data_IF_414982725240
#
_entry.id   IF_414982725240
#
_cell.length_a   1.000
_cell.length_b   1.000
_cell.length_c   1.000
_cell.angle_alpha   90.00
_cell.angle_beta   90.00
_cell.angle_gamma   90.00
#
_symmetry.space_group_name_H-M   'P 1'
#
loop_
_entity.id
_entity.type
_entity.pdbx_description
1 polymer ?
#
# COMPACT_ATOMS: atom_id res chain seq x y z
N UNK A 1 -42.11 -67.28 -16.32
CA UNK A 1 -40.94 -66.95 -15.88
C UNK A 1 -40.02 -66.32 -16.67
N UNK A 2 -40.36 -65.42 -17.47
CA UNK A 2 -39.53 -64.50 -18.96
C UNK A 2 -38.44 -63.28 -17.76
N UNK A 3 -37.30 -63.86 -18.09
CA UNK A 3 -36.64 -62.63 -17.57
C UNK A 3 -36.13 -61.94 -18.46
N UNK A 4 -36.31 -60.46 -18.65
CA UNK A 4 -36.11 -59.13 -19.23
C UNK A 4 -34.99 -58.78 -18.86
N UNK A 5 -34.02 -59.17 -19.39
CA UNK A 5 -32.44 -58.87 -19.67
C UNK A 5 -32.53 -57.05 -19.70
N UNK A 6 -32.45 -55.80 -18.53
CA UNK A 6 -32.19 -54.74 -18.89
C UNK A 6 -31.04 -54.13 -19.17
N UNK A 7 -30.91 -53.76 -20.27
CA UNK A 7 -29.05 -53.44 -20.97
C UNK A 7 -28.81 -52.41 -20.53
N UNK A 8 -27.69 -52.34 -19.68
CA UNK A 8 -27.63 -51.22 -18.59
C UNK A 8 -26.62 -50.30 -19.56
N UNK A 9 -26.34 -50.99 -21.05
CA UNK A 9 -25.70 -49.80 -21.79
C UNK A 9 -27.02 -48.98 -22.39
N UNK A 10 -27.76 -49.12 -22.39
CA UNK A 10 -29.51 -48.28 -22.62
C UNK A 10 -29.24 -47.15 -21.88
N UNK A 11 -28.99 -46.96 -20.39
CA UNK A 11 -29.29 -46.24 -19.34
C UNK A 11 -27.66 -44.95 -19.69
N UNK A 12 -26.78 -45.94 -19.70
CA UNK A 12 -25.68 -45.10 -19.68
C UNK A 12 -25.28 -44.56 -21.21
N UNK A 13 -26.31 -44.53 -21.77
CA UNK A 13 -26.09 -43.93 -23.18
C UNK A 13 -27.05 -42.58 -22.85
N UNK A 14 -28.11 -42.87 -21.93
CA UNK A 14 -28.97 -41.68 -21.80
C UNK A 14 -28.70 -40.46 -21.16
N UNK A 15 -27.72 -40.93 -20.24
CA UNK A 15 -27.31 -39.94 -18.85
C UNK A 15 -25.86 -39.23 -19.69
N UNK A 16 -24.95 -40.15 -20.57
CA UNK A 16 -24.32 -39.07 -21.22
C UNK A 16 -24.82 -38.16 -21.97
N UNK A 17 -25.84 -38.31 -22.65
CA UNK A 17 -26.34 -36.98 -23.46
C UNK A 17 -26.57 -36.43 -23.13
N UNK A 18 -27.92 -36.10 -21.47
CA UNK A 18 -28.04 -34.62 -20.49
C UNK A 18 -26.69 -34.06 -20.50
N UNK A 19 -25.48 -34.64 -20.58
CA UNK A 19 -24.51 -33.65 -20.29
C UNK A 19 -24.11 -32.81 -21.77
N UNK A 20 -24.41 -33.40 -22.95
CA UNK A 20 -23.96 -32.59 -24.13
C UNK A 20 -24.76 -31.70 -24.59
N UNK A 21 -26.50 -31.80 -24.30
CA UNK A 21 -27.56 -31.01 -24.90
C UNK A 21 -27.65 -29.90 -23.95
N UNK A 22 -27.51 -29.69 -23.13
CA UNK A 22 -27.04 -28.52 -22.44
C UNK A 22 -25.39 -28.23 -22.56
N UNK A 23 -25.12 -27.25 -23.43
CA UNK A 23 -24.15 -26.26 -23.14
C UNK A 23 -23.61 -25.90 -22.04
N UNK A 24 -23.39 -26.22 -20.81
CA UNK A 24 -22.81 -25.16 -19.97
C UNK A 24 -21.71 -24.36 -20.57
N UNK A 25 -23.03 -23.52 -21.03
CA UNK A 25 -22.44 -21.76 -21.42
C UNK A 25 -20.78 -21.91 -20.21
N UNK A 26 -19.57 -22.56 -20.63
CA UNK A 26 -18.31 -22.33 -19.68
C UNK A 26 -18.31 -20.78 -19.43
N UNK A 27 -18.63 -20.10 -18.09
CA UNK A 27 -18.98 -18.89 -17.53
C UNK A 27 -18.28 -18.24 -18.09
N UNK A 28 -18.58 -17.13 -19.27
CA UNK A 28 -17.66 -16.14 -20.12
C UNK A 28 -16.81 -16.01 -19.09
N UNK A 29 -15.68 -16.59 -19.29
CA UNK A 29 -14.68 -16.25 -18.59
C UNK A 29 -13.36 -15.06 -19.50
N UNK A 30 -14.14 -14.34 -20.00
CA UNK A 30 -13.44 -13.19 -20.75
C UNK A 30 -12.00 -13.24 -19.95
N UNK A 31 -11.05 -13.88 -19.97
CA UNK A 31 -9.46 -14.17 -19.23
C UNK A 31 -8.95 -12.66 -19.57
N UNK A 32 -9.37 -11.90 -20.74
CA UNK A 32 -9.24 -10.74 -21.59
C UNK A 32 -9.57 -9.27 -20.33
N UNK A 33 -10.64 -9.49 -19.63
CA UNK A 33 -10.46 -8.68 -18.26
C UNK A 33 -10.81 -8.33 -17.30
N UNK A 34 -10.46 -9.55 -16.49
CA UNK A 34 -10.39 -9.76 -14.98
C UNK A 34 -9.20 -9.66 -14.62
N UNK A 35 -8.93 -9.03 -13.61
CA UNK A 35 -7.84 -8.74 -13.11
C UNK A 35 -8.20 -8.95 -11.51
N UNK A 36 -6.44 -9.92 -11.52
CA UNK A 36 -6.74 -11.12 -10.34
C UNK A 36 -5.69 -10.55 -9.24
N UNK A 37 -5.96 -10.43 -7.77
CA UNK A 37 -4.57 -10.58 -6.89
C UNK A 37 -4.15 -11.53 -6.12
N UNK A 38 -3.01 -12.21 -5.94
CA UNK A 38 -2.60 -13.33 -5.72
C UNK A 38 -2.16 -13.25 -3.95
N UNK A 39 -2.41 -12.30 -3.46
CA UNK A 39 -1.93 -11.76 -1.93
C UNK A 39 -3.43 -11.26 -1.12
N UNK A 40 -4.28 -11.86 -0.02
CA UNK A 40 -5.48 -11.57 0.12
C UNK A 40 -4.83 -11.05 1.68
N UNK A 41 -3.53 -11.67 2.36
CA UNK A 41 -3.10 -11.02 3.54
C UNK A 41 -2.67 -9.34 3.01
N UNK A 42 -1.96 -8.96 1.96
CA UNK A 42 -1.82 -7.88 2.04
C UNK A 42 -3.19 -7.06 1.98
N UNK A 43 -4.20 -7.34 1.06
CA UNK A 43 -5.61 -6.54 0.39
C UNK A 43 -6.33 -6.54 1.73
N UNK A 44 -6.78 -7.54 2.57
CA UNK A 44 -7.70 -7.84 3.97
C UNK A 44 -7.76 -6.54 4.56
N UNK A 45 -6.56 -6.10 5.31
CA UNK A 45 -6.86 -5.17 6.28
C UNK A 45 -7.90 -4.16 5.66
N UNK A 46 -7.05 -3.58 4.51
CA UNK A 46 -7.66 -2.41 3.55
C UNK A 46 -9.30 -2.96 3.27
N UNK A 47 -9.72 -4.23 2.91
CA UNK A 47 -10.88 -4.36 2.44
C UNK A 47 -11.79 -4.49 3.71
N UNK A 48 -11.58 -4.77 4.99
CA UNK A 48 -11.88 -4.78 6.69
C UNK A 48 -12.71 -3.39 6.39
N UNK A 49 -11.85 -2.44 6.40
CA UNK A 49 -12.47 -1.07 6.44
C UNK A 49 -12.63 -0.63 5.82
N UNK A 50 -12.47 -0.79 4.43
CA UNK A 50 -13.44 -0.35 3.14
C UNK A 50 -14.89 -0.46 3.17
N UNK A 51 -15.61 -1.56 4.55
CA UNK A 51 -16.70 -1.83 4.59
C UNK A 51 -17.22 -0.27 5.53
N UNK A 52 -16.38 0.07 5.78
CA UNK A 52 -16.97 1.13 6.97
C UNK A 52 -16.32 3.04 6.57
N UNK A 53 -15.54 2.86 5.77
CA UNK A 53 -15.11 4.21 4.87
C UNK A 53 -14.55 4.00 3.43
N UNK A 54 -14.91 4.59 2.72
CA UNK A 54 -14.53 4.60 1.27
C UNK A 54 -12.69 5.04 1.31
N UNK A 55 -12.16 4.09 1.69
CA UNK A 55 -10.34 3.82 1.89
C UNK A 55 -10.21 4.22 0.51
N UNK A 56 -10.35 3.42 -0.76
CA UNK A 56 -9.70 4.38 -1.84
C UNK A 56 -9.93 5.57 -1.88
N UNK A 57 -10.86 6.35 -1.68
CA UNK A 57 -10.89 7.75 -1.81
C UNK A 57 -9.76 8.29 -0.96
N UNK A 58 -9.60 8.14 -0.16
CA UNK A 58 -9.25 8.40 1.44
C UNK A 58 -7.38 8.23 0.89
N UNK A 59 -7.23 7.14 0.76
CA UNK A 59 -5.73 6.81 0.18
C UNK A 59 -5.01 7.46 -1.26
N UNK A 60 -6.32 7.66 -1.89
CA UNK A 60 -6.19 8.16 -3.30
C UNK A 60 -5.44 10.16 -3.00
N UNK A 61 -6.48 10.26 -2.00
CA UNK A 61 -6.69 11.48 -1.32
C UNK A 61 -5.06 12.33 -0.93
N UNK A 62 -4.89 11.30 0.11
CA UNK A 62 -3.78 11.30 1.03
C UNK A 62 -2.67 11.47 -0.12
N UNK A 63 -2.29 10.34 -1.02
CA UNK A 63 -1.10 10.29 -1.75
C UNK A 63 -1.30 11.04 -2.91
N UNK A 64 -2.31 11.86 -3.16
CA UNK A 64 -2.24 13.51 -4.00
C UNK A 64 -2.01 14.08 -3.60
N UNK A 65 -2.42 14.60 -2.51
CA UNK A 65 -1.72 15.46 -1.53
C UNK A 65 -0.25 15.61 -0.89
N UNK A 66 0.22 14.44 -0.54
CA UNK A 66 1.82 14.22 -0.25
C UNK A 66 2.37 14.31 -1.86
N UNK A 67 2.08 14.24 -2.70
CA UNK A 67 2.94 14.46 -4.06
C UNK A 67 2.91 15.87 -4.68
N UNK A 68 1.56 16.51 -4.39
CA UNK A 68 1.45 17.85 -4.18
C UNK A 68 2.29 18.88 -3.98
N UNK A 69 2.48 18.66 -2.71
CA UNK A 69 3.43 19.16 -1.78
C UNK A 69 4.37 18.79 -2.65
N UNK A 70 4.96 17.86 -2.38
CA UNK A 70 6.33 17.32 -2.86
C UNK A 70 6.18 17.85 -4.40
N UNK A 71 5.69 18.22 -5.64
CA UNK A 71 5.66 18.77 -6.59
C UNK A 71 5.67 20.45 -6.29
N UNK A 72 5.28 21.10 -5.66
CA UNK A 72 5.37 22.12 -5.47
C UNK A 72 6.95 22.60 -4.74
N UNK A 73 7.64 22.05 -3.54
CA UNK A 73 8.33 21.92 -3.36
C UNK A 73 9.30 22.14 -4.46
N UNK A 74 9.38 21.06 -5.69
CA UNK A 74 10.27 20.55 -6.62
C UNK A 74 10.08 21.70 -7.37
N UNK A 75 9.11 22.41 -7.83
CA UNK A 75 8.94 23.47 -8.89
C UNK A 75 9.45 25.07 -8.20
N UNK A 76 9.33 24.42 -6.88
CA UNK A 76 10.18 26.19 -5.98
C UNK A 76 11.35 26.28 -6.13
N UNK A 77 12.19 25.09 -6.39
CA UNK A 77 13.55 24.77 -6.56
C UNK A 77 14.10 24.95 -7.96
N UNK A 78 13.04 24.32 -8.95
CA UNK A 78 13.49 24.84 -10.14
C UNK A 78 13.13 26.04 -10.79
N UNK A 79 12.23 27.14 -9.83
CA UNK A 79 12.06 28.42 -9.89
C UNK A 79 13.97 29.27 -9.31
N UNK A 80 13.84 29.00 -8.25
CA UNK A 80 15.57 29.53 -7.65
C UNK A 80 16.38 29.16 -8.58
N UNK A 81 16.44 27.97 -9.32
CA UNK A 81 17.57 27.69 -10.10
C UNK A 81 17.28 28.97 -11.70
N UNK A 82 15.90 29.16 -12.31
CA UNK A 82 16.32 29.60 -13.19
C UNK A 82 15.90 31.32 -12.51
N UNK A 83 15.78 31.93 -11.59
CA UNK A 83 16.06 33.01 -11.19
C UNK A 83 17.42 33.58 -10.84
N UNK A 84 18.34 32.23 -10.50
CA UNK A 84 19.75 32.15 -10.05
C UNK A 84 20.48 32.37 -11.47
N UNK A 85 20.23 31.99 -12.37
CA UNK A 85 20.47 31.87 -13.89
C UNK A 85 20.25 32.93 -14.51
N UNK A 86 18.54 33.59 -14.29
CA UNK A 86 19.06 34.99 -14.95
C UNK A 86 19.43 36.35 -14.23
N UNK A 87 19.66 36.01 -12.94
CA UNK A 87 20.29 37.33 -12.52
C UNK A 87 22.06 37.22 -12.76
N UNK A 88 22.81 36.04 -12.31
CA UNK A 88 23.99 36.22 -12.34
C UNK A 88 25.04 34.79 -13.33
N UNK A 89 23.94 34.65 -14.05
CA UNK A 89 24.12 33.07 -15.03
C UNK A 89 24.42 31.78 -14.44
N UNK A 90 25.70 31.57 -14.76
CA UNK A 90 26.04 30.08 -14.54
C UNK A 90 26.83 29.94 -13.27
N UNK A 91 26.90 31.12 -12.68
CA UNK A 91 27.85 31.38 -11.52
C UNK A 91 26.02 31.40 -10.40
N UNK A 92 25.10 31.97 -10.73
CA UNK A 92 24.19 31.81 -9.83
C UNK A 92 23.97 30.31 -9.27
N UNK A 93 23.93 29.87 -10.55
CA UNK A 93 23.06 28.51 -10.57
C UNK A 93 24.39 27.48 -9.84
N UNK A 94 25.39 27.42 -9.87
CA UNK A 94 26.35 27.33 -8.60
C UNK A 94 26.40 27.57 -7.32
N UNK A 95 26.19 28.56 -7.03
CA UNK A 95 25.86 29.22 -5.79
C UNK A 95 24.39 28.46 -4.98
N UNK A 96 23.17 28.51 -5.55
CA UNK A 96 22.60 27.43 -5.86
C UNK A 96 22.55 26.00 -5.44
N UNK A 97 23.26 25.92 -6.51
CA UNK A 97 23.72 24.58 -6.19
C UNK A 97 24.27 23.65 -5.37
N UNK A 98 25.51 24.18 -4.39
CA UNK A 98 26.19 24.32 -3.26
C UNK A 98 24.95 24.16 -2.05
N UNK A 99 24.12 25.19 -1.82
CA UNK A 99 23.26 25.28 -0.98
C UNK A 99 22.49 24.37 -0.87
N UNK A 100 22.06 23.73 -1.81
CA UNK A 100 20.76 22.30 -2.14
C UNK A 100 21.89 21.36 -2.12
N UNK A 101 22.58 21.59 -2.34
CA UNK A 101 24.08 20.33 -2.15
C UNK A 101 24.40 19.78 -0.35
N UNK A 102 24.17 20.84 0.24
CA UNK A 102 24.01 20.65 1.75
C UNK A 102 22.91 20.03 1.93
N UNK A 103 21.80 20.73 1.38
CA UNK A 103 20.66 19.64 1.72
C UNK A 103 20.30 18.42 0.90
N UNK A 104 21.05 18.00 0.92
CA UNK A 104 20.85 16.88 0.41
C UNK A 104 19.69 15.42 0.67
N UNK A 105 20.00 15.52 1.65
CA UNK A 105 18.72 14.59 2.52
C UNK A 105 17.03 15.27 2.00
N UNK A 106 17.01 16.23 2.23
CA UNK A 106 15.99 16.95 1.53
C UNK A 106 15.57 16.74 0.02
N UNK A 107 16.50 16.90 -0.56
CA UNK A 107 16.07 17.02 -1.97
C UNK A 107 15.84 15.45 -1.94
N UNK A 108 16.62 14.44 -1.41
CA UNK A 108 16.29 13.41 -1.54
C UNK A 108 14.99 12.60 -1.37
N UNK A 109 14.81 13.16 -0.38
CA UNK A 109 12.88 12.82 0.04
C UNK A 109 12.14 13.60 -0.41
N UNK A 110 12.28 14.59 -1.08
CA UNK A 110 11.31 15.29 -1.84
C UNK A 110 11.02 14.71 -3.24
N UNK A 111 11.97 13.96 -3.21
CA UNK A 111 12.04 13.68 -4.88
C UNK A 111 11.71 11.97 -4.58
N UNK A 112 11.95 11.30 -3.49
CA UNK A 112 11.03 9.92 -3.03
C UNK A 112 9.38 10.45 -3.07
N UNK A 113 9.06 11.65 -2.38
CA UNK A 113 7.48 11.92 -2.05
C UNK A 113 6.89 12.26 -3.43
N UNK A 114 7.69 12.81 -4.42
CA UNK A 114 6.96 13.03 -5.64
C UNK A 114 6.88 11.58 -6.77
N UNK A 115 7.86 10.22 -6.39
CA UNK A 115 7.80 9.50 -6.98
C UNK A 115 6.97 7.76 -5.99
N UNK A 116 6.94 7.92 -5.05
CA UNK A 116 6.72 6.73 -4.09
C UNK A 116 5.21 6.51 -3.80
N UNK A 117 4.45 7.93 -3.63
CA UNK A 117 2.67 7.65 -3.50
C UNK A 117 2.37 7.43 -4.71
N UNK A 118 2.38 8.05 -5.89
CA UNK A 118 1.94 7.65 -7.02
C UNK A 118 2.37 6.44 -7.02
N UNK A 119 2.99 5.92 -7.22
CA UNK A 119 3.94 4.29 -7.63
C UNK A 119 3.02 3.55 -6.55
N UNK A 120 3.14 3.87 -5.51
CA UNK A 120 2.70 2.62 -4.03
C UNK A 120 1.08 2.13 -4.72
N UNK A 121 0.55 3.88 -4.65
CA UNK A 121 -0.90 3.87 -4.85
C UNK A 121 -1.64 2.62 -6.35
N UNK A 122 -0.71 2.79 -7.15
CA UNK A 122 -1.21 2.19 -8.67
C UNK A 122 -0.54 0.85 -8.28
N UNK A 123 0.53 0.47 -8.07
CA UNK A 123 1.05 -0.72 -7.84
C UNK A 123 0.91 -1.91 -7.04
N UNK A 124 0.70 -1.05 -5.58
CA UNK A 124 -0.12 -1.67 -4.91
C UNK A 124 -0.97 -1.90 -4.62
N UNK A 125 -2.08 -0.37 -4.39
CA UNK A 125 -2.95 -0.60 -3.26
C UNK A 125 -4.60 -0.52 -4.74
N UNK A 126 -4.00 -0.12 -6.09
CA UNK A 126 -5.06 0.33 -7.43
C UNK A 126 -5.50 -1.54 -7.46
N UNK A 127 -4.42 -2.50 -7.71
CA UNK A 127 -5.20 -4.25 -7.28
C UNK A 127 -5.67 -4.40 -6.82
N UNK A 128 -5.42 -4.20 -5.77
CA UNK A 128 -6.06 -4.85 -4.27
C UNK A 128 -8.41 -3.88 -4.24
N UNK A 129 -8.52 -2.83 -5.01
CA UNK A 129 -9.52 -2.11 -5.18
C UNK A 129 -10.50 -2.43 -6.12
N UNK A 130 -9.92 -3.36 -7.49
CA UNK A 130 -10.09 -2.92 -8.35
C UNK A 130 -10.30 -5.13 -8.56
N UNK A 131 -9.11 -5.35 -8.38
CA UNK A 131 -9.23 -7.09 -8.65
C UNK A 131 -9.52 -7.80 -7.96
N UNK A 132 -10.47 -9.02 -8.37
CA UNK A 132 -10.62 -9.67 -7.20
C UNK A 132 -9.65 -10.82 -6.83
N UNK A 133 -10.03 -11.56 -5.18
CA UNK A 133 -8.83 -12.33 -5.27
C UNK A 133 -9.14 -13.54 -5.92
N UNK A 134 -7.52 -14.20 -5.82
CA UNK A 134 -7.09 -14.95 -6.79
C UNK A 134 -7.93 -16.79 -5.99
N UNK A 135 -7.43 -16.56 -4.35
CA UNK A 135 -7.63 -17.55 -3.63
C UNK A 135 -9.27 -17.80 -3.78
N UNK A 136 -10.46 -16.40 -3.78
CA UNK A 136 -11.57 -16.96 -3.96
C UNK A 136 -12.10 -17.43 -4.81
N UNK A 137 -11.88 -17.14 -6.17
CA UNK A 137 -12.58 -17.41 -7.28
C UNK A 137 -11.37 -19.19 -7.35
N UNK A 138 -10.77 -19.35 -6.77
CA UNK A 138 -10.15 -21.11 -6.97
C UNK A 138 -11.12 -21.77 -6.48
N UNK A 139 -11.62 -21.53 -5.37
CA UNK A 139 -12.38 -22.04 -3.91
C UNK A 139 -13.88 -22.14 -5.15
N UNK A 140 -14.33 -20.54 -5.44
CA UNK A 140 -15.29 -21.00 -6.01
C UNK A 140 -15.63 -21.88 -7.55
N UNK A 141 -14.87 -21.99 -8.30
CA UNK A 141 -14.94 -22.13 -9.54
C UNK A 141 -14.68 -23.91 -8.73
N UNK A 142 -13.53 -24.32 -7.66
CA UNK A 142 -13.74 -25.80 -6.78
C UNK A 142 -15.11 -25.95 -6.66
N UNK A 143 -15.74 -25.12 -6.19
CA UNK A 143 -17.39 -25.72 -5.42
C UNK A 143 -18.00 -25.97 -6.87
N UNK A 144 -18.17 -25.20 -8.17
CA UNK A 144 -18.44 -25.68 -8.96
C UNK A 144 -18.48 -26.66 -9.69
N UNK A 145 -17.22 -27.47 -10.00
CA UNK A 145 -16.48 -28.45 -9.88
C UNK A 145 -17.47 -29.85 -9.44
N UNK A 146 -17.37 -29.13 -8.52
CA UNK A 146 -18.49 -29.90 -6.94
C UNK A 146 -19.74 -30.46 -6.74
N UNK A 147 -19.87 -29.43 -8.21
CA UNK A 147 -21.47 -29.28 -8.29
C UNK A 147 -22.46 -28.15 -7.54
N UNK A 148 -21.30 -27.35 -7.10
CA UNK A 148 -21.87 -26.42 -6.65
C UNK A 148 -22.55 -25.41 -7.59
N UNK A 149 -23.55 -24.34 -7.57
CA UNK A 149 -24.64 -23.30 -8.59
C UNK A 149 -24.36 -21.95 -7.58
N UNK A 150 -23.73 -20.96 -8.54
CA UNK A 150 -23.66 -19.47 -8.02
C UNK A 150 -25.31 -19.20 -6.94
N UNK A 151 -25.44 -18.45 -5.61
CA UNK A 151 -26.67 -18.05 -5.25
C UNK A 151 -26.96 -16.99 -5.62
N UNK A 152 -26.45 -16.25 -6.42
CA UNK A 152 -26.85 -14.82 -6.93
C UNK A 152 -28.15 -14.80 -7.31
N UNK A 153 -28.55 -15.63 -8.50
CA UNK A 153 -29.60 -15.14 -8.86
C UNK A 153 -30.73 -15.23 -8.38
N UNK A 154 -31.82 -14.40 -7.94
CA UNK A 154 -33.33 -13.91 -7.56
C UNK A 154 -33.82 -15.06 -7.49
N UNK A 155 -33.59 -16.43 -8.34
CA UNK A 155 -34.46 -17.55 -7.96
C UNK A 155 -33.94 -19.04 -8.02
N UNK A 156 -32.77 -18.81 -7.41
CA UNK A 156 -32.32 -19.57 -6.73
C UNK A 156 -32.08 -20.24 -5.09
N UNK A 157 -32.94 -21.28 -4.66
CA UNK A 157 -33.59 -21.48 -3.61
C UNK A 157 -32.26 -22.23 -3.07
N UNK A 158 -31.78 -21.50 -1.64
CA UNK A 158 -30.82 -22.04 -0.96
C UNK A 158 -31.17 -23.31 -0.60
N UNK A 159 -30.09 -24.26 -0.07
CA UNK A 159 -31.09 -25.52 0.58
C UNK A 159 -29.87 -25.50 1.43
N UNK A 160 -30.67 -25.84 3.03
CA UNK A 160 -29.99 -26.03 4.41
C UNK A 160 -30.54 -27.31 4.90
N UNK A 161 -29.34 -28.03 5.53
CA UNK A 161 -29.78 -29.04 5.81
C UNK A 161 -30.38 -28.87 7.28
N UNK A 162 -31.64 -29.61 8.08
CA UNK A 162 -31.93 -29.78 8.67
C UNK A 162 -31.93 -30.34 9.57
N UNK A 163 -31.51 -31.30 9.74
CA UNK A 163 -30.55 -32.57 10.24
C UNK A 163 -28.93 -32.40 10.56
N UNK A 164 -28.34 -32.75 11.22
CA UNK A 164 -26.64 -33.47 11.03
C UNK A 164 -27.02 -34.63 10.29
N UNK A 165 -25.63 -34.57 9.75
CA UNK A 165 -25.30 -36.07 8.89
C UNK A 165 -25.41 -37.35 9.88
N UNK A 166 -26.03 -37.69 9.64
CA UNK A 166 -25.65 -39.35 10.61
C UNK A 166 -26.31 -40.47 9.73
N UNK A 167 -25.63 -41.44 10.51
CA UNK A 167 -25.62 -42.51 9.44
C UNK A 167 -27.04 -42.95 8.53
N UNK A 168 -28.12 -42.61 9.12
CA UNK A 168 -29.05 -42.45 8.63
C UNK A 168 -30.04 -41.45 7.95
N UNK A 169 -29.03 -40.66 8.40
CA UNK A 169 -29.56 -39.21 6.98
C UNK A 169 -28.43 -39.57 5.96
N UNK A 170 -27.27 -40.23 5.85
CA UNK A 170 -26.51 -40.10 4.80
C UNK A 170 -26.88 -41.41 4.01
N UNK A 171 -28.22 -42.17 4.48
CA UNK A 171 -28.46 -43.17 3.30
C UNK A 171 -29.43 -42.56 2.26
N UNK A 172 -29.98 -41.23 2.72
CA UNK A 172 -31.36 -40.41 2.27
C UNK A 172 -30.96 -38.94 2.46
N UNK A 173 -29.71 -38.15 1.92
CA UNK A 173 -29.36 -37.13 2.29
C UNK A 173 -30.72 -36.28 1.78
N UNK A 174 -31.09 -36.10 0.55
CA UNK A 174 -32.41 -35.56 -0.02
C UNK A 174 -33.53 -35.45 0.68
N UNK A 175 -33.84 -36.12 1.55
CA UNK A 175 -35.06 -36.13 2.52
C UNK A 175 -35.10 -34.71 3.61
N UNK A 176 -33.40 -34.47 3.98
CA UNK A 176 -33.53 -34.14 5.01
C UNK A 176 -33.19 -32.27 4.52
N UNK A 177 -33.30 -31.34 3.64
CA UNK A 177 -33.03 -30.57 3.17
C UNK A 177 -34.32 -30.02 3.15
N UNK A 178 -33.92 -28.66 3.51
CA UNK A 178 -35.24 -27.47 3.93
C UNK A 178 -34.64 -25.74 3.06
N UNK A 179 -35.77 -25.04 2.13
CA UNK A 179 -35.07 -24.09 1.50
C UNK A 179 -34.61 -23.09 2.61
N UNK A 180 -33.74 -22.37 2.53
CA UNK A 180 -33.01 -21.40 3.36
C UNK A 180 -32.84 -20.24 2.32
N UNK A 181 -32.47 -18.85 3.31
CA UNK A 181 -32.30 -17.27 2.74
C UNK A 181 -30.74 -17.69 2.11
N UNK A 182 -30.15 -16.93 1.51
CA UNK A 182 -28.80 -16.97 0.63
C UNK A 182 -27.83 -16.64 1.68
N UNK A 183 -27.38 -17.64 1.70
CA UNK A 183 -26.14 -17.06 2.90
C UNK A 183 -24.90 -16.29 1.96
N UNK A 184 -24.77 -15.17 2.51
CA UNK A 184 -24.22 -14.24 1.72
C UNK A 184 -22.34 -14.62 2.25
N UNK A 185 -21.92 -15.24 2.99
CA UNK A 185 -20.97 -15.98 3.41
C UNK A 185 -20.54 -16.85 2.55
N UNK A 186 -21.38 -17.68 1.68
CA UNK A 186 -20.81 -18.88 1.34
C UNK A 186 -19.75 -18.52 -0.08
N UNK A 187 -18.51 -19.70 -0.17
CA UNK A 187 -17.99 -19.86 -0.93
C UNK A 187 -18.10 -19.71 -2.67
N UNK A 188 -19.44 -20.25 -2.78
CA UNK A 188 -19.99 -20.41 -4.04
C UNK A 188 -20.90 -18.99 -4.30
N UNK A 189 -20.50 -17.73 -3.40
CA UNK A 189 -20.89 -16.86 -3.88
C UNK A 189 -20.01 -16.11 -5.24
N UNK A 190 -20.66 -15.13 -6.32
CA UNK A 190 -20.05 -14.76 -7.34
C UNK A 190 -18.89 -13.68 -6.88
N UNK A 191 -17.79 -13.95 -7.04
CA UNK A 191 -16.79 -13.39 -6.63
C UNK A 191 -17.20 -11.67 -6.69
N UNK A 192 -17.08 -11.43 -5.73
CA UNK A 192 -17.07 -9.15 -5.74
C UNK A 192 -16.04 -9.10 -5.07
N UNK A 193 -15.54 -7.59 -5.23
CA UNK A 193 -14.00 -7.18 -5.14
C UNK A 193 -13.86 -6.65 -3.70
N UNK A 194 -15.24 -7.12 -2.67
CA UNK A 194 -14.98 -6.45 -1.41
C UNK A 194 -15.65 -7.48 -0.36
N UNK A 195 -15.74 -8.61 -0.86
CA UNK A 195 -16.14 -9.95 -0.08
C UNK A 195 -15.44 -11.09 -0.98
N UNK A 196 -14.09 -11.26 -0.46
CA UNK A 196 -13.23 -12.57 -0.98
C UNK A 196 -13.76 -13.49 0.37
N UNK A 197 -14.69 -14.45 0.20
CA UNK A 197 -14.74 -16.03 0.81
C UNK A 197 -14.51 -16.85 0.36
N UNK A 198 -12.97 -17.38 0.83
CA UNK A 198 -12.54 -18.57 0.42
C UNK A 198 -12.97 -19.63 1.35
N UNK A 199 -12.98 -19.08 2.52
CA UNK A 199 -13.18 -20.20 3.20
C UNK A 199 -14.63 -21.14 3.47
N UNK A 200 -14.45 -22.43 3.04
CA UNK A 200 -15.92 -23.26 3.54
C UNK A 200 -16.75 -22.66 4.40
N UNK A 201 -18.28 -22.42 4.26
CA UNK A 201 -18.68 -22.19 5.32
C UNK A 201 -19.69 -23.60 5.95
N UNK A 202 -20.34 -23.12 6.96
CA UNK A 202 -20.89 -24.37 7.59
C UNK A 202 -22.17 -24.68 6.86
N UNK A 203 -22.59 -24.07 6.10
CA UNK A 203 -23.57 -24.28 5.08
C UNK A 203 -23.43 -24.95 3.94
N UNK A 204 -21.57 -24.50 3.42
CA UNK A 204 -21.30 -25.19 2.19
C UNK A 204 -20.91 -26.49 2.34
N UNK A 205 -20.65 -26.65 3.53
CA UNK A 205 -20.06 -28.05 4.08
C UNK A 205 -20.83 -28.82 4.11
N UNK A 206 -22.36 -28.50 4.77
CA UNK A 206 -23.65 -29.41 4.49
C UNK A 206 -23.73 -29.66 3.50
N UNK A 207 -23.79 -28.88 2.41
CA UNK A 207 -23.80 -28.60 0.77
C UNK A 207 -23.48 -29.71 0.41
N UNK A 208 -21.72 -29.46 0.37
CA UNK A 208 -20.85 -30.77 -0.15
C UNK A 208 -21.17 -32.39 0.91
N UNK A 209 -21.44 -32.34 2.10
CA UNK A 209 -22.02 -33.63 2.60
C UNK A 209 -23.11 -34.00 2.24
N UNK A 210 -24.29 -33.31 1.46
CA UNK A 210 -25.20 -33.57 1.01
C UNK A 210 -25.04 -34.17 -0.71
N UNK A 211 -24.00 -33.80 -1.42
CA UNK A 211 -23.75 -34.18 -2.45
C UNK A 211 -22.76 -35.50 -2.59
N UNK A 212 -22.05 -35.36 -1.63
CA UNK A 212 -20.90 -36.58 -1.10
C UNK A 212 -21.60 -37.15 0.21
N UNK A 213 -22.14 -38.01 0.70
CA UNK A 213 -22.38 -38.16 1.88
C UNK A 213 -21.45 -39.80 2.62
N UNK A 214 -20.81 -38.86 3.38
CA UNK A 214 -19.73 -39.93 4.39
C UNK A 214 -21.08 -40.79 5.29
N UNK A 215 -21.10 -41.69 5.00
CA UNK A 215 -21.98 -42.43 6.36
C UNK A 215 -21.29 -43.27 7.41
N UNK A 216 -19.94 -42.47 7.37
CA UNK A 216 -18.58 -43.38 8.29
C UNK A 216 -17.56 -42.41 8.85
N UNK A 217 -18.16 -41.63 9.86
CA UNK A 217 -16.98 -40.34 10.47
C UNK A 217 -17.75 -39.69 10.97
N UNK A 218 -17.21 -38.81 11.73
CA UNK A 218 -17.14 -37.91 12.54
C UNK A 218 -17.18 -36.45 11.53
N UNK A 219 -18.07 -35.84 11.64
CA UNK A 219 -17.93 -34.18 10.43
C UNK A 219 -16.82 -33.59 11.12
N UNK A 220 -15.64 -33.65 10.23
CA UNK A 220 -14.68 -32.50 10.32
C UNK A 220 -15.26 -31.48 10.11
N UNK A 221 -14.63 -30.16 11.06
CA UNK A 221 -15.02 -28.75 11.02
C UNK A 221 -13.96 -28.52 9.92
N UNK A 222 -14.53 -27.72 9.28
CA UNK A 222 -13.32 -27.03 8.13
C UNK A 222 -12.46 -25.95 8.99
N UNK A 223 -11.14 -26.40 8.52
CA UNK A 223 -10.19 -25.79 8.76
C UNK A 223 -10.03 -24.64 8.05
N UNK A 224 -10.60 -23.57 7.73
CA UNK A 224 -9.97 -22.40 6.70
C UNK A 224 -8.26 -22.01 7.30
N UNK A 225 -7.24 -23.17 6.88
CA UNK A 225 -5.87 -22.88 6.85
C UNK A 225 -5.57 -21.89 5.66
N UNK A 226 -5.52 -20.94 6.22
CA UNK A 226 -4.88 -19.49 5.59
C UNK A 226 -3.76 -19.06 5.40
N UNK A 227 -2.62 -19.08 4.75
CA UNK A 227 -0.95 -19.66 4.32
C UNK A 227 -0.86 -18.00 4.51
N UNK A 228 0.09 -17.49 5.06
CA UNK A 228 0.79 -16.31 5.22
C UNK A 228 1.30 -16.05 4.44
N UNK A 229 1.21 -15.95 2.89
CA UNK A 229 2.66 -15.81 2.27
C UNK A 229 3.48 -14.48 1.93
N UNK A 230 2.76 -13.39 2.71
CA UNK A 230 2.83 -11.94 2.67
C UNK A 230 3.95 -11.62 1.81
N UNK A 231 3.38 -11.94 0.16
CA UNK A 231 3.87 -11.66 -0.91
C UNK A 231 3.58 -9.94 -1.23
N UNK A 232 2.41 -9.68 -1.05
CA UNK A 232 2.15 -8.25 -1.43
C UNK A 232 2.91 -7.57 -0.61
N UNK A 233 3.83 -7.54 0.36
CA UNK A 233 4.37 -6.60 1.13
C UNK A 233 6.36 -7.14 0.36
N UNK A 234 6.17 -8.29 -0.36
CA UNK A 234 7.27 -8.93 -0.85
C UNK A 234 7.77 -8.22 -2.02
N UNK A 235 6.54 -7.62 -2.84
CA UNK A 235 6.20 -6.87 -4.00
C UNK A 235 6.20 -5.66 -3.68
N UNK A 236 5.75 -5.30 -2.69
CA UNK A 236 5.96 -3.32 -2.69
C UNK A 236 7.90 -3.67 -2.44
N UNK A 237 8.09 -4.30 -0.96
CA UNK A 237 9.80 -4.30 -0.86
C UNK A 237 10.47 -4.37 -1.79
N UNK A 238 10.33 -5.03 -3.22
CA UNK A 238 11.04 -5.24 -4.16
C UNK A 238 11.01 -3.94 -5.36
N UNK A 239 9.82 -3.76 -5.38
CA UNK A 239 9.72 -2.50 -6.28
C UNK A 239 10.32 -1.30 -5.85
N UNK A 240 9.85 -1.13 -4.70
CA UNK A 240 10.14 0.32 -4.29
C UNK A 240 11.15 0.22 -3.13
N UNK A 241 11.50 -0.51 -2.07
CA UNK A 241 12.60 -0.91 -1.05
C UNK A 241 13.64 -1.09 -1.57
N UNK A 242 14.05 -2.37 -2.48
CA UNK A 242 15.38 -2.72 -2.73
C UNK A 242 16.26 -1.20 -3.89
N UNK A 243 15.14 -0.56 -4.70
CA UNK A 243 15.55 0.49 -5.90
C UNK A 243 16.15 1.94 -4.18
N UNK A 244 15.09 1.69 -3.40
CA UNK A 244 15.56 3.10 -2.39
C UNK A 244 16.38 2.94 -1.81
N UNK A 245 16.61 1.50 -1.20
CA UNK A 245 17.77 1.17 -0.61
C UNK A 245 19.20 1.33 -1.62
N UNK A 246 19.34 0.79 -2.24
CA UNK A 246 20.08 0.98 -3.43
C UNK A 246 20.45 2.41 -3.88
N UNK A 247 19.48 2.92 -4.02
CA UNK A 247 19.82 4.27 -4.78
C UNK A 247 20.49 5.31 -3.46
N UNK A 248 19.84 5.23 -1.62
CA UNK A 248 20.06 5.71 -0.54
C UNK A 248 21.29 5.31 -0.77
N UNK A 249 22.21 4.43 -0.87
CA UNK A 249 23.06 3.45 -0.66
C UNK A 249 24.31 4.40 -1.56
N UNK A 250 24.20 4.41 -2.98
CA UNK A 250 24.95 5.14 -3.83
C UNK A 250 24.99 6.71 -3.32
N UNK A 251 23.94 7.00 -2.90
CA UNK A 251 24.11 8.49 -2.76
C UNK A 251 24.80 9.15 -1.89
N UNK A 252 24.28 8.10 -0.51
CA UNK A 252 25.41 8.48 0.72
C UNK A 252 26.82 8.27 0.48
N UNK A 253 27.27 7.11 -0.04
CA UNK A 253 28.59 6.87 -0.33
C UNK A 253 29.29 7.87 -1.39
N UNK A 254 28.23 8.69 -1.96
CA UNK A 254 28.93 8.82 -3.27
C UNK A 254 29.24 10.29 -2.63
N UNK A 255 28.01 10.92 -1.47
CA UNK A 255 28.15 12.24 -0.59
C UNK A 255 29.57 11.69 0.44
N UNK A 256 29.52 11.09 0.57
CA UNK A 256 30.99 10.92 1.84
C UNK A 256 32.12 10.47 1.27
N UNK A 257 32.22 10.13 -0.21
CA UNK A 257 33.50 10.59 -1.18
C UNK A 257 33.31 11.71 -1.69
N UNK A 258 32.53 12.86 -1.59
CA UNK A 258 32.96 14.22 -2.34
C UNK A 258 33.28 14.44 -0.86
N UNK A 259 33.09 14.65 0.69
CA UNK A 259 32.96 15.00 1.66
C UNK A 259 34.46 14.61 1.91
N UNK A 260 35.30 13.74 2.03
CA UNK A 260 36.41 13.25 1.68
C UNK A 260 37.21 13.98 0.63
N UNK A 261 37.13 13.95 -0.01
CA UNK A 261 37.64 14.77 -1.55
C UNK A 261 38.10 16.11 -0.91
N UNK A 262 36.72 17.24 -0.75
CA UNK A 262 36.89 18.28 -0.47
C UNK A 262 37.23 18.31 0.98
N UNK A 263 37.34 17.73 1.65
CA UNK A 263 38.37 17.80 3.21
C UNK A 263 39.89 17.93 2.76
N UNK A 264 40.09 16.66 1.93
CA UNK A 264 42.12 16.89 1.71
C UNK A 264 41.91 18.48 0.64
N UNK A 265 41.42 18.34 -0.17
CA UNK A 265 41.58 19.32 -0.75
C UNK A 265 41.50 20.85 -0.05
N UNK A 266 40.95 21.14 0.79
CA UNK A 266 40.72 22.04 2.24
C UNK A 266 42.00 21.91 2.99
N UNK A 267 42.57 20.90 3.27
CA UNK A 267 43.55 20.54 4.08
C UNK A 267 44.84 20.89 3.38
N UNK A 268 45.09 20.66 1.94
CA UNK A 268 45.80 20.98 1.35
C UNK A 268 46.13 22.30 0.93
N UNK A 269 45.16 23.26 0.71
CA UNK A 269 45.31 24.63 0.74
C UNK A 269 45.67 25.13 1.94
N UNK A 270 44.91 24.71 3.10
CA UNK A 270 45.71 25.29 4.45
C UNK A 270 47.27 24.82 4.33
N UNK A 271 47.85 23.68 4.14
CA UNK A 271 49.17 23.36 4.53
C UNK A 271 50.17 24.72 3.61
N UNK A 272 49.60 24.54 1.90
CA UNK A 272 50.24 25.91 1.29
C UNK A 272 50.06 26.70 2.04
N UNK A 273 49.41 27.53 2.30
CA UNK A 273 48.79 28.87 2.81
C UNK A 273 50.15 29.28 4.10
N UNK A 274 49.79 27.76 5.32
CA UNK A 274 50.88 27.71 6.27
C UNK A 274 52.51 27.88 5.50
N UNK A 275 52.63 27.17 4.90
CA UNK A 275 54.15 27.21 4.19
C UNK A 275 54.05 28.83 3.25
N UNK A 276 53.17 29.07 3.32
CA UNK A 276 53.34 30.52 2.57
C UNK A 276 53.79 31.84 3.36
N UNK A 277 53.12 31.54 5.06
CA UNK A 277 53.18 32.36 6.07
C UNK A 277 54.30 32.32 6.32
N UNK A 278 54.96 31.12 6.10
CA UNK A 278 56.39 31.07 7.21
C UNK A 278 57.65 31.30 6.15
N UNK A 279 57.04 31.51 4.97
CA UNK A 279 58.19 31.94 3.88
C UNK A 279 58.48 33.31 4.34
N UNK A 280 57.25 34.28 4.39
CA UNK A 280 56.99 35.64 4.78
C UNK A 280 57.23 35.99 5.91
N UNK A 281 57.40 35.27 7.31
CA UNK A 281 57.81 35.66 8.28
C UNK A 281 59.40 35.55 8.50
N UNK A 282 59.77 34.97 7.50
CA UNK A 282 61.71 35.51 7.62
C UNK A 282 61.97 36.95 8.04
N UNK A 283 62.67 37.41 8.75
CA UNK A 283 63.04 38.99 9.06
C UNK A 283 64.06 39.21 7.82
N UNK A 284 63.26 40.20 7.19
CA UNK A 284 63.35 40.99 5.96
C UNK A 284 64.42 41.76 6.71
N UNK A 285 65.52 42.08 6.75
CA UNK A 285 66.63 43.03 7.75
C UNK A 285 65.98 44.24 7.00
N UNK A 286 65.00 44.79 6.83
CA UNK A 286 64.82 46.61 6.29
C UNK A 286 66.13 47.20 6.50
N UNK A 287 66.86 47.45 5.34
CA UNK A 287 67.65 48.27 5.35
C UNK A 287 67.28 49.76 6.21
N UNK A 288 68.15 49.95 7.04
CA UNK A 288 67.51 51.11 7.88
C UNK A 288 67.93 52.20 6.91
N UNK A 289 66.72 52.70 5.60
CA UNK A 289 66.79 54.21 4.90
C UNK A 289 66.51 55.19 5.92
N UNK A 290 66.84 56.19 6.48
CA UNK A 290 66.60 57.25 7.07
C UNK A 290 65.53 58.29 6.04
N UNK A 291 64.25 58.16 6.34
CA UNK A 291 63.22 59.30 5.53
C UNK A 291 63.19 60.22 6.74
N UNK A 292 64.16 61.47 6.48
CA UNK A 292 63.84 62.95 6.79
C UNK A 292 62.97 62.77 6.21
N UNK A 293 62.00 63.69 7.35
CA UNK A 293 61.40 64.92 6.61
C UNK A 293 60.27 65.17 6.13
N UNK A 294 58.83 65.42 6.32
CA UNK A 294 57.68 65.75 5.18
C UNK A 294 56.26 65.73 5.69
N UNK A 295 55.70 66.87 5.76
CA UNK A 295 54.57 66.96 5.81
C UNK A 295 53.28 66.12 6.30
N UNK A 296 52.75 66.86 7.59
CA UNK A 296 51.39 66.74 7.81
C UNK A 296 50.74 67.32 6.70
N UNK A 297 49.84 66.37 6.62
CA UNK A 297 48.02 67.02 6.13
C UNK A 297 47.31 66.34 6.96
N UNK A 298 46.33 67.11 7.21
CA UNK A 298 44.75 66.64 8.09
C UNK A 298 44.21 66.31 6.96
N UNK A 299 43.04 65.20 7.09
CA UNK A 299 41.58 65.70 7.01
C UNK A 299 41.10 64.14 7.39
N UNK A 300 40.32 63.89 8.47
CA UNK A 300 38.67 63.92 8.74
C UNK A 300 38.09 63.43 7.32
N UNK A 301 36.92 62.66 7.80
CA UNK A 301 36.29 62.42 6.75
C UNK A 301 34.86 61.70 8.54
N UNK A 302 35.01 62.27 9.12
CA UNK A 302 33.46 61.93 10.15
C UNK A 302 32.42 62.32 9.41
N UNK A 303 31.39 61.20 9.01
CA UNK A 303 29.69 61.34 8.35
C UNK A 303 28.93 60.72 8.12
N UNK A 304 27.94 61.19 9.49
CA UNK A 304 26.50 60.47 9.03
C UNK A 304 26.26 58.97 8.90
N UNK A 305 25.59 58.63 9.67
CA UNK A 305 24.25 58.91 10.20
C UNK A 305 23.27 58.87 8.71
N UNK A 306 22.63 57.51 8.64
CA UNK A 306 21.20 57.38 8.38
C UNK A 306 20.45 56.90 9.14
N UNK A 307 19.45 57.19 9.78
CA UNK A 307 18.44 56.73 10.59
C UNK A 307 16.91 55.93 9.26
N UNK A 308 16.27 55.09 9.70
CA UNK A 308 14.46 54.53 9.15
C UNK A 308 14.48 53.53 10.28
N UNK A 309 13.75 54.51 10.99
CA UNK A 309 12.10 54.14 10.95
C UNK A 309 11.53 52.63 11.31
N UNK A 310 10.97 51.85 11.97
CA UNK A 310 9.94 51.84 12.68
C UNK A 310 8.51 51.88 12.10
N UNK A 311 7.94 50.69 12.25
CA UNK A 311 6.72 50.85 12.93
C UNK A 311 6.02 49.01 11.96
N UNK A 312 5.04 48.39 12.77
CA UNK A 312 4.45 48.44 14.41
C UNK A 312 4.37 46.87 14.55
N UNK A 313 4.14 46.21 15.89
CA UNK A 313 4.06 45.42 16.26
C UNK A 313 2.22 45.64 16.15
N UNK A 314 1.45 44.50 15.57
CA UNK A 314 0.19 44.42 15.40
C UNK A 314 -0.23 43.07 16.68
N UNK A 315 -1.33 43.45 17.43
CA UNK A 315 -1.48 42.54 18.46
C UNK A 315 -2.81 41.11 18.39
N UNK A 316 -2.00 40.44 19.26
CA UNK A 316 -3.11 39.37 18.98
C UNK A 316 -4.21 39.74 20.23
N UNK A 317 -5.44 39.41 19.63
CA UNK A 317 -7.20 39.05 20.52
C UNK A 317 -8.34 37.94 19.49
N UNK A 318 -8.00 36.94 20.46
CA UNK A 318 -9.72 36.52 20.98
C UNK A 318 -10.67 36.84 20.14
N UNK A 319 -11.99 36.04 19.54
CA UNK A 319 -12.19 34.66 19.95
C UNK A 319 -13.04 34.24 19.11
N UNK A 320 -14.06 33.22 19.71
CA UNK A 320 -14.43 31.73 18.89
C UNK A 320 -15.73 32.34 17.81
N UNK A 321 -15.67 31.05 16.79
CA UNK A 321 -17.11 30.75 16.62
C UNK A 321 -17.94 29.60 16.94
N UNK A 322 -18.46 29.46 17.87
CA UNK A 322 -20.14 29.02 18.02
C UNK A 322 -20.36 28.03 17.09
N UNK A 323 -20.08 26.70 16.74
CA UNK A 323 -20.76 25.86 15.99
C UNK A 323 -21.74 24.65 16.74
N UNK A 324 -22.69 25.11 16.12
CA UNK A 324 -23.86 24.70 16.75
C UNK A 324 -23.74 22.82 17.06
N UNK A 325 -24.32 22.48 18.14
CA UNK A 325 -24.49 20.70 18.49
C UNK A 325 -25.87 20.83 17.18
N UNK A 326 -25.98 19.98 16.71
CA UNK A 326 -27.29 19.07 16.06
C UNK A 326 -27.08 17.89 15.77
N UNK A 327 -26.94 16.89 17.03
CA UNK A 327 -27.85 15.65 17.08
C UNK A 327 -27.77 14.83 16.07
N UNK A 328 -26.74 13.96 15.81
CA UNK A 328 -27.10 12.78 14.85
C UNK A 328 -27.63 11.66 15.90
N UNK A 329 -28.11 10.68 15.82
CA UNK A 329 -29.35 9.59 16.17
C UNK A 329 -28.32 8.46 16.43
N UNK A 330 -28.98 7.78 17.98
CA UNK A 330 -28.04 6.77 18.62
C UNK A 330 -28.64 5.73 17.66
N UNK A 331 -27.25 4.61 17.32
CA UNK A 331 -27.52 3.64 16.42
C UNK A 331 -26.85 2.40 17.64
N UNK A 332 -27.53 1.20 17.96
CA UNK A 332 -27.08 0.46 18.91
C UNK A 332 -25.57 -0.55 18.61
N UNK A 333 -24.74 -0.54 19.30
CA UNK A 333 -23.75 -1.10 19.37
C UNK A 333 -24.08 -2.95 19.62
N UNK A 334 -24.07 -3.89 18.18
CA UNK A 334 -23.51 -5.09 18.80
C UNK A 334 -22.14 -5.42 18.18
N UNK A 335 -21.44 -5.62 19.19
CA UNK A 335 -20.41 -6.13 19.04
C UNK A 335 -20.83 -8.02 19.18
N UNK A 336 -20.04 -8.33 18.04
CA UNK A 336 -19.63 -9.81 18.29
C UNK A 336 -18.76 -10.11 19.21
N UNK A 337 -18.77 -10.66 20.51
CA UNK A 337 -17.45 -11.01 21.27
C UNK A 337 -16.23 -11.96 20.30
N UNK A 338 -15.03 -11.53 20.09
CA UNK A 338 -14.08 -12.27 19.56
C UNK A 338 -13.83 -13.19 21.39
N UNK A 339 -14.19 -14.36 20.90
CA UNK A 339 -14.07 -15.16 21.56
C UNK A 339 -12.52 -15.73 21.19
N UNK A 340 -11.61 -15.62 22.23
CA UNK A 340 -10.17 -16.38 22.35
C UNK A 340 -10.54 -17.77 22.12
N UNK A 341 -10.10 -18.45 20.70
CA UNK A 341 -9.71 -19.61 20.14
C UNK A 341 -8.44 -20.20 20.38
N UNK A 342 -7.59 -19.52 21.25
CA UNK A 342 -6.17 -19.98 20.85
C UNK A 342 -5.77 -20.66 22.79
N UNK A 343 -6.76 -20.23 23.58
CA UNK A 343 -6.49 -20.93 24.83
C UNK A 343 -7.44 -21.98 25.31
N UNK A 344 -8.26 -22.78 24.10
CA UNK A 344 -9.17 -23.76 24.45
C UNK A 344 -8.20 -25.51 23.83
N UNK A 345 -7.25 -25.63 23.13
CA UNK A 345 -6.58 -26.29 23.02
C UNK A 345 -5.39 -26.73 23.60
N UNK A 346 -4.74 -25.70 24.72
CA UNK A 346 -4.05 -26.02 25.55
C UNK A 346 -4.39 -26.94 26.97
N UNK A 347 -5.66 -27.50 26.81
CA UNK A 347 -6.58 -27.97 28.05
C UNK A 347 -6.62 -29.54 27.74
N UNK A 348 -6.46 -29.82 26.48
CA UNK A 348 -6.95 -31.18 26.45
C UNK A 348 -5.60 -32.04 25.38
N UNK A 349 -4.08 -31.99 26.02
CA UNK A 349 -3.48 -32.86 26.34
C UNK A 349 -2.94 -33.68 27.40
#
# INVERSE_FOLDING_TARGET
TAGESIDARAIVKSEVKFFTDHPVEAPDFRLGRQCFYLDETFCEPFHREQRKYDLKLMVEVVCFVIWAIAFLMAVKRLLEYVVGYCQKGWEGVKMIMRVHASHILYSYFTMLMLIFPPAFYWVALYPCFLCVSFESIATGAIGQVLGFEYNDAPDVTNYKSTERMSADVCKKPHEYIAESSADTASVVRTPSNFAANYCLTGSDLDGLYHLYPLCSGARVIPGCLRSKTNLGFLRVGLAFGLPFVVTSLVIFVGVAVLRRVEKRASEDVKKRLAVNAFATSSPVKVPKRRQSLGGKILSRFSGRSSSRAGLPRKPSDARPHSVSSSTMAQQPAHAPAEADYDNLVARRV
#
